data_IF_325555143731
#
_entry.id   IF_325555143731
#
_cell.length_a   1.000
_cell.length_b   1.000
_cell.length_c   1.000
_cell.angle_alpha   90.00
_cell.angle_beta   90.00
_cell.angle_gamma   90.00
#
_symmetry.space_group_name_H-M   'P 1'
#
loop_
_entity.id
_entity.type
_entity.pdbx_description
1 polymer ?
#
# COMPACT_ATOMS: atom_id res chain seq x y z
N UNK A 1 -10.44 13.81 -17.87
CA UNK A 1 -9.59 12.91 -16.72
C UNK A 1 -10.29 12.15 -15.82
N UNK A 2 -10.36 10.86 -15.89
CA UNK A 2 -10.57 10.09 -14.72
C UNK A 2 -10.10 10.92 -13.53
N UNK A 3 -10.73 10.56 -12.28
CA UNK A 3 -10.31 11.02 -10.75
C UNK A 3 -9.71 9.35 -10.48
N UNK A 4 -8.16 9.88 -10.11
CA UNK A 4 -7.14 7.96 -9.71
C UNK A 4 -7.61 8.13 -8.51
N UNK A 5 -7.11 6.60 -8.49
CA UNK A 5 -7.66 5.64 -7.50
C UNK A 5 -6.62 6.38 -6.24
N UNK A 6 -6.71 6.41 -5.33
CA UNK A 6 -6.49 6.43 -3.71
C UNK A 6 -6.34 5.67 -2.97
N UNK A 7 -5.54 5.43 -2.17
CA UNK A 7 -5.43 4.39 -0.94
C UNK A 7 -4.99 5.07 0.23
N UNK A 8 -5.77 4.89 1.86
CA UNK A 8 -5.00 5.21 3.16
C UNK A 8 -5.49 4.18 4.04
N UNK A 9 -4.86 4.07 5.27
CA UNK A 9 -5.09 3.91 6.42
C UNK A 9 -5.82 4.78 7.31
N UNK A 10 -7.21 4.23 7.45
CA UNK A 10 -8.02 4.89 8.46
C UNK A 10 -8.08 5.02 9.94
N UNK A 11 -7.73 5.87 10.21
CA UNK A 11 -6.91 6.11 12.10
C UNK A 11 -7.87 6.40 12.81
N UNK A 12 -8.79 7.57 12.52
CA UNK A 12 -9.99 8.21 13.42
C UNK A 12 -11.09 8.30 12.73
N UNK A 13 -12.18 8.35 13.30
CA UNK A 13 -13.25 8.64 12.69
C UNK A 13 -13.98 9.80 13.67
N UNK A 14 -14.38 11.14 13.04
CA UNK A 14 -15.25 11.55 14.14
C UNK A 14 -16.89 10.76 15.05
N UNK A 15 -16.80 11.42 16.06
CA UNK A 15 -18.39 10.93 16.32
C UNK A 15 -19.52 11.18 15.88
N UNK A 16 -19.25 12.40 15.50
CA UNK A 16 -20.15 13.43 13.85
C UNK A 16 -20.59 13.00 12.89
N UNK A 17 -19.74 11.50 12.79
CA UNK A 17 -20.18 11.30 11.42
C UNK A 17 -19.45 11.21 10.18
N UNK A 18 -18.37 11.93 10.43
CA UNK A 18 -17.10 12.67 8.85
C UNK A 18 -15.98 12.01 9.60
N UNK A 19 -15.19 12.20 8.39
CA UNK A 19 -13.52 11.76 8.62
C UNK A 19 -12.93 12.76 7.36
N UNK A 20 -11.18 12.89 7.42
CA UNK A 20 -10.53 13.29 6.29
C UNK A 20 -9.63 12.03 6.03
N UNK A 21 -9.38 11.73 4.82
CA UNK A 21 -8.49 10.99 4.62
C UNK A 21 -7.36 11.54 3.94
N UNK A 22 -6.08 10.38 4.10
CA UNK A 22 -4.85 10.95 3.33
C UNK A 22 -4.95 10.55 2.51
N UNK A 23 -4.70 11.47 1.20
CA UNK A 23 -4.43 11.21 -0.52
C UNK A 23 -2.85 10.92 -0.66
N UNK A 24 -2.85 10.31 -1.90
CA UNK A 24 -1.58 10.26 -2.23
C UNK A 24 -1.88 10.87 -3.71
N UNK A 25 -2.96 11.48 -4.44
CA UNK A 25 -2.58 11.91 -5.23
C UNK A 25 -2.71 13.47 -5.41
N UNK A 26 -3.30 14.06 -4.27
CA UNK A 26 -3.44 15.28 -4.23
C UNK A 26 -3.28 15.87 -2.41
N UNK A 27 -2.71 16.75 -2.88
CA UNK A 27 -2.21 17.95 -1.44
C UNK A 27 -3.69 18.04 -1.08
N UNK A 28 -3.56 17.74 0.95
CA UNK A 28 -4.32 17.91 1.54
C UNK A 28 -4.81 17.21 1.75
N UNK A 29 -6.03 16.64 2.78
CA UNK A 29 -7.02 15.77 3.30
C UNK A 29 -8.18 15.84 2.48
N UNK A 30 -8.64 14.77 2.35
CA UNK A 30 -9.97 14.35 1.77
C UNK A 30 -10.85 14.32 2.57
N UNK A 31 -12.27 15.19 2.75
CA UNK A 31 -13.33 14.76 3.46
C UNK A 31 -14.15 13.93 2.75
N UNK A 32 -14.53 13.05 3.83
CA UNK A 32 -15.40 11.73 3.60
C UNK A 32 -17.14 12.04 4.80
N UNK A 33 -17.68 11.88 4.59
CA UNK A 33 -18.82 11.18 5.60
C UNK A 33 -19.33 10.11 5.52
N UNK A 34 -19.36 9.31 6.78
CA UNK A 34 -19.68 7.99 6.87
C UNK A 34 -20.87 7.46 6.30
N UNK A 35 -22.00 8.00 5.83
CA UNK A 35 -23.20 7.75 4.96
C UNK A 35 -22.49 7.45 3.78
N UNK A 36 -20.96 7.42 3.09
CA UNK A 36 -20.53 7.15 1.77
C UNK A 36 -20.41 5.80 1.86
N UNK A 37 -20.11 5.14 3.18
CA UNK A 37 -19.63 4.35 3.63
C UNK A 37 -20.67 3.14 4.07
N UNK A 38 -21.04 2.27 3.36
CA UNK A 38 -22.50 1.43 2.50
C UNK A 38 -21.54 -0.21 3.35
N UNK A 39 -22.43 -0.51 4.64
CA UNK A 39 -22.63 -1.90 5.34
C UNK A 39 -22.87 -1.20 6.88
N UNK A 40 -23.80 -2.16 7.42
CA UNK A 40 -24.34 -2.07 9.01
C UNK A 40 -22.80 -3.08 9.48
N UNK A 41 -22.76 -3.97 8.58
CA UNK A 41 -21.47 -4.71 9.01
C UNK A 41 -20.36 -3.78 9.43
N UNK A 42 -20.38 -2.65 8.40
CA UNK A 42 -18.67 -1.56 8.74
C UNK A 42 -19.36 -0.97 10.06
N UNK A 43 -20.28 -0.61 10.46
CA UNK A 43 -19.84 0.16 11.31
C UNK A 43 -19.56 -0.88 13.41
N UNK A 44 -20.17 -1.50 12.82
CA UNK A 44 -19.93 -2.72 13.80
C UNK A 44 -18.50 -3.33 13.56
N UNK A 45 -17.86 -3.42 12.60
CA UNK A 45 -16.32 -3.75 12.71
C UNK A 45 -15.69 -2.60 13.21
N UNK A 46 -16.26 -1.56 12.54
CA UNK A 46 -16.17 0.06 13.22
C UNK A 46 -15.47 0.46 14.69
N UNK A 47 -16.49 -0.33 15.32
CA UNK A 47 -16.87 0.20 16.66
C UNK A 47 -16.04 -1.01 17.69
N UNK A 48 -15.78 -1.59 17.01
CA UNK A 48 -14.63 -2.94 17.84
C UNK A 48 -13.60 -2.99 17.05
N UNK A 49 -13.32 -2.19 16.14
CA UNK A 49 -11.90 -2.19 15.48
C UNK A 49 -10.71 -1.45 16.18
N UNK A 50 -10.01 -1.64 16.25
CA UNK A 50 -8.50 -0.90 17.15
C UNK A 50 -7.87 0.55 16.43
N UNK A 51 -7.55 1.37 16.45
CA UNK A 51 -7.26 2.70 16.23
C UNK A 51 -6.37 2.18 15.15
N UNK A 52 -6.34 2.73 13.60
CA UNK A 52 -5.57 2.16 12.85
C UNK A 52 -5.36 0.79 11.78
N UNK A 53 -6.43 -0.09 12.13
CA UNK A 53 -6.12 -1.33 11.46
C UNK A 53 -7.28 -1.42 9.74
N UNK A 54 -7.43 -0.64 9.26
CA UNK A 54 -8.34 -1.06 7.96
C UNK A 54 -8.06 0.20 7.25
N UNK A 55 -7.58 -0.46 5.92
CA UNK A 55 -7.30 0.85 4.45
C UNK A 55 -8.87 0.63 3.92
N UNK A 56 -9.10 1.81 3.37
CA UNK A 56 -9.70 1.83 2.09
C UNK A 56 -8.97 2.60 0.78
N UNK A 57 -9.96 2.04 -0.48
CA UNK A 57 -9.52 2.46 -1.21
C UNK A 57 -11.02 3.37 -2.01
N UNK A 58 -10.60 4.84 -2.59
CA UNK A 58 -11.32 5.57 -2.95
C UNK A 58 -10.96 6.76 -4.31
N UNK A 59 -11.74 7.32 -5.18
CA UNK A 59 -11.76 8.15 -6.04
C UNK A 59 -12.63 10.03 -5.22
N UNK A 60 -11.57 10.94 -5.29
CA UNK A 60 -12.34 12.07 -4.88
C UNK A 60 -12.52 12.92 -5.69
N UNK A 61 -13.50 14.00 -5.45
CA UNK A 61 -13.96 14.83 -6.53
C UNK A 61 -13.65 16.42 -5.66
N UNK A 62 -13.14 17.40 -6.96
CA UNK A 62 -12.74 19.01 -6.52
C UNK A 62 -14.41 19.09 -6.53
N UNK A 63 -14.74 20.07 -5.10
CA UNK A 63 -16.05 20.49 -4.89
C UNK A 63 -15.98 22.07 -5.36
N UNK A 64 -17.21 22.43 -5.81
CA UNK A 64 -17.28 24.35 -5.98
C UNK A 64 -16.52 25.19 -4.76
N UNK A 65 -16.58 24.51 -3.51
CA UNK A 65 -16.08 25.25 -2.27
C UNK A 65 -14.21 25.06 -2.41
N UNK A 66 -13.51 24.28 -3.06
CA UNK A 66 -12.04 24.28 -3.55
C UNK A 66 -11.79 23.16 -2.68
N UNK A 67 -12.69 22.30 -1.67
CA UNK A 67 -11.74 21.10 -1.13
C UNK A 67 -12.61 20.01 -1.68
N UNK A 68 -11.36 18.51 -1.71
CA UNK A 68 -11.81 17.96 -2.11
C UNK A 68 -12.65 17.09 -0.67
N UNK A 69 -13.64 16.01 -2.13
CA UNK A 69 -14.67 15.10 -0.97
C UNK A 69 -14.45 13.66 -1.65
N UNK A 70 -14.58 12.49 -0.48
CA UNK A 70 -14.58 11.39 -1.17
C UNK A 70 -15.92 11.09 -2.40
N UNK A 71 -15.73 10.64 -3.50
CA UNK A 71 -17.23 10.47 -4.60
C UNK A 71 -17.34 9.27 -4.16
N UNK A 72 -16.29 7.89 -4.86
CA UNK A 72 -16.74 6.64 -4.54
C UNK A 72 -15.48 5.41 -3.31
N UNK A 73 -16.31 4.91 -2.38
CA UNK A 73 -14.51 4.41 -1.68
C UNK A 73 -15.50 2.97 -1.67
N UNK A 74 -14.10 1.99 -2.02
CA UNK A 74 -13.93 0.40 -1.94
C UNK A 74 -13.27 -0.37 -0.45
N UNK A 75 -13.68 -1.31 -0.36
CA UNK A 75 -12.71 -2.07 0.92
C UNK A 75 -11.55 -2.91 0.38
N UNK A 76 -12.02 -3.61 -0.55
CA UNK A 76 -11.42 -4.47 -1.12
C UNK A 76 -10.78 -4.14 -2.66
N UNK A 77 -9.50 -4.07 -3.21
CA UNK A 77 -8.99 -3.60 -4.08
C UNK A 77 -9.70 -4.92 -5.45
N UNK A 78 -10.48 -5.71 -5.30
CA UNK A 78 -11.13 -6.57 -6.39
C UNK A 78 -12.52 -5.61 -6.39
N UNK A 79 -12.72 -5.35 -5.81
CA UNK A 79 -14.05 -4.52 -5.91
C UNK A 79 -13.92 -3.34 -6.56
N UNK A 80 -12.71 -2.77 -6.94
CA UNK A 80 -12.87 -1.38 -7.37
C UNK A 80 -12.42 -1.92 -9.01
N UNK A 81 -12.71 -0.46 -9.85
CA UNK A 81 -12.85 -0.63 -11.25
C UNK A 81 -11.68 -1.10 -12.12
N UNK A 82 -11.52 -2.04 -12.69
CA UNK A 82 -10.63 -2.39 -13.34
C UNK A 82 -9.50 -1.28 -14.26
N UNK A 83 -10.12 -0.17 -14.41
CA UNK A 83 -9.67 0.63 -15.64
C UNK A 83 -8.99 1.59 -14.63
N UNK A 84 -9.25 1.71 -13.31
CA UNK A 84 -8.33 2.78 -12.45
C UNK A 84 -7.42 1.90 -11.63
N UNK A 85 -7.19 0.48 -11.58
CA UNK A 85 -6.14 0.00 -11.31
C UNK A 85 -4.43 -0.08 -11.90
N UNK A 86 -4.27 0.15 -13.31
CA UNK A 86 -2.89 0.37 -14.01
C UNK A 86 -2.42 1.94 -13.31
N UNK A 87 -3.13 3.10 -13.10
CA UNK A 87 -2.64 3.90 -12.34
C UNK A 87 -2.45 4.28 -11.21
N UNK A 88 -3.34 3.12 -10.45
CA UNK A 88 -2.97 2.91 -9.14
C UNK A 88 -1.82 2.22 -8.80
N UNK A 89 -1.44 1.26 -9.45
CA UNK A 89 -0.07 0.36 -9.20
C UNK A 89 0.84 1.49 -9.78
N UNK A 90 1.14 2.21 -10.57
CA UNK A 90 2.15 2.71 -10.77
C UNK A 90 1.99 3.91 -9.55
N UNK A 91 1.63 4.41 -9.26
CA UNK A 91 1.38 5.16 -8.40
C UNK A 91 1.96 4.47 -7.01
N UNK A 92 1.22 3.36 -6.79
CA UNK A 92 2.37 2.80 -5.51
C UNK A 92 3.29 2.49 -5.54
N UNK A 93 4.25 2.17 -6.94
CA UNK A 93 5.07 0.97 -7.10
C UNK A 93 6.24 2.65 -7.03
N UNK A 94 5.39 3.53 -7.92
CA UNK A 94 6.11 4.97 -7.15
C UNK A 94 6.73 5.39 -5.33
N UNK A 95 6.06 5.21 -4.75
CA UNK A 95 5.68 5.40 -3.17
C UNK A 95 6.83 4.13 -2.89
N UNK A 96 7.24 3.25 -2.97
CA UNK A 96 8.07 2.42 -2.67
C UNK A 96 9.42 3.10 -2.80
N UNK A 97 9.96 4.26 -3.83
CA UNK A 97 11.01 4.60 -4.81
C UNK A 97 11.09 5.66 -3.48
N UNK A 98 10.26 6.97 -3.91
CA UNK A 98 10.40 8.02 -3.50
C UNK A 98 9.34 8.80 -2.22
N UNK A 99 8.20 8.01 -2.15
CA UNK A 99 7.34 8.08 -1.24
C UNK A 99 7.34 8.62 0.31
N UNK A 100 6.26 9.15 0.43
CA UNK A 100 6.45 9.05 2.29
C UNK A 100 5.72 8.44 2.76
N UNK A 101 4.95 7.79 2.60
CA UNK A 101 3.55 6.25 2.60
C UNK A 101 4.76 5.51 3.54
N UNK A 102 3.88 5.03 4.68
CA UNK A 102 4.80 3.77 5.39
C UNK A 102 5.34 2.87 4.69
N UNK A 103 6.15 1.76 5.12
CA UNK A 103 6.08 0.61 4.20
C UNK A 103 5.70 -0.25 4.89
N UNK A 104 4.57 -0.33 5.68
CA UNK A 104 3.58 -1.84 5.86
C UNK A 104 2.16 -1.30 4.93
N UNK A 105 2.03 -0.19 4.79
CA UNK A 105 1.07 0.33 4.20
C UNK A 105 0.73 -0.02 2.47
N UNK A 106 2.06 -0.15 2.50
CA UNK A 106 2.60 0.02 0.95
C UNK A 106 2.94 -1.56 0.51
N UNK A 107 3.46 -2.37 1.30
CA UNK A 107 3.51 -3.81 1.29
C UNK A 107 2.26 -4.19 1.57
N UNK A 108 0.93 -3.44 2.36
CA UNK A 108 -0.19 -4.35 1.98
C UNK A 108 -0.79 -4.29 0.37
N UNK A 109 -0.96 -2.82 0.08
CA UNK A 109 -1.48 -2.13 -1.48
C UNK A 109 -0.40 -3.11 -2.40
N UNK A 110 0.74 -3.88 -2.17
CA UNK A 110 1.34 -4.31 -2.92
C UNK A 110 1.18 -5.63 -3.37
N UNK A 111 0.55 -6.37 -2.07
CA UNK A 111 0.49 -7.60 -1.98
C UNK A 111 -1.24 -8.03 -2.50
N UNK A 112 -2.24 -6.62 -2.24
CA UNK A 112 -3.43 -6.67 -3.03
C UNK A 112 -3.04 -6.64 -4.59
N UNK A 113 -2.34 -5.48 -4.91
CA UNK A 113 -1.64 -5.86 -6.22
C UNK A 113 -1.56 -6.95 -6.97
N UNK A 114 -0.37 -7.88 -6.30
CA UNK A 114 -0.22 -8.76 -6.74
C UNK A 114 -0.91 -10.11 -6.74
N UNK A 115 -1.67 -10.36 -5.43
CA UNK A 115 -2.82 -11.32 -5.65
C UNK A 115 -3.84 -11.03 -7.45
N UNK A 116 -3.98 -9.41 -7.35
CA UNK A 116 -5.00 -9.76 -8.40
C UNK A 116 -4.17 -9.64 -10.04
N UNK A 117 -2.94 -10.05 -10.05
CA UNK A 117 -2.24 -10.46 -10.82
C UNK A 117 -1.77 -8.92 -11.96
N UNK A 118 -2.36 -7.61 -11.13
CA UNK A 118 -2.23 -5.90 -12.04
C UNK A 118 -0.76 -5.93 -11.86
N UNK A 119 0.01 -6.78 -11.26
CA UNK A 119 1.95 -6.40 -11.23
C UNK A 119 2.19 -7.00 -12.86
N UNK A 120 3.62 -6.39 -13.09
CA UNK A 120 4.50 -7.44 -14.13
C UNK A 120 5.69 -7.73 -13.46
N UNK A 121 6.09 -8.55 -14.02
CA UNK A 121 7.45 -8.87 -13.61
C UNK A 121 8.69 -7.64 -13.17
N UNK A 122 8.55 -6.76 -14.27
CA UNK A 122 9.41 -5.34 -13.99
C UNK A 122 9.21 -5.24 -13.07
N UNK A 123 7.60 -4.51 -12.77
CA UNK A 123 7.13 -3.58 -11.90
C UNK A 123 7.45 -4.25 -10.28
N UNK A 124 7.15 -5.74 -9.81
CA UNK A 124 7.79 -6.43 -8.75
C UNK A 124 9.52 -5.94 -8.80
N UNK A 125 9.83 -6.43 -9.75
CA UNK A 125 11.35 -6.12 -9.84
C UNK A 125 12.18 -4.30 -9.34
N UNK A 126 11.10 -3.95 -9.95
CA UNK A 126 11.48 -2.74 -9.20
C UNK A 126 11.08 -2.27 -7.83
N UNK A 127 10.16 -2.96 -7.47
CA UNK A 127 9.94 -2.81 -5.49
C UNK A 127 10.60 -3.60 -4.79
N UNK A 128 11.11 -4.54 -5.20
CA UNK A 128 12.46 -5.48 -4.36
C UNK A 128 13.73 -4.70 -4.82
N UNK A 129 14.03 -3.64 -6.00
CA UNK A 129 15.41 -3.13 -5.84
C UNK A 129 15.28 -1.78 -5.26
N UNK A 130 13.97 -1.33 -4.64
CA UNK A 130 13.68 -0.02 -3.84
C UNK A 130 14.40 0.26 -2.24
N UNK A 131 15.09 1.48 -2.33
CA UNK A 131 15.29 1.66 -1.46
C UNK A 131 14.99 1.42 0.39
N UNK A 132 13.16 1.91 0.46
CA UNK A 132 12.61 1.61 1.25
C UNK A 132 12.57 -0.14 1.55
N UNK A 133 12.73 -1.01 0.69
CA UNK A 133 12.66 -2.22 1.08
C UNK A 133 14.24 -2.72 1.39
N UNK A 134 15.82 -2.55 0.60
CA UNK A 134 16.63 -2.64 1.26
C UNK A 134 16.82 -2.29 2.44
N UNK A 135 16.45 -1.26 2.59
CA UNK A 135 16.69 -0.68 4.41
C UNK A 135 16.13 -1.75 5.21
N UNK A 136 15.19 -2.14 5.23
CA UNK A 136 14.36 -3.47 5.66
C UNK A 136 13.79 -4.77 5.11
N UNK A 137 14.72 -5.41 4.82
CA UNK A 137 14.75 -6.68 3.60
C UNK A 137 13.61 -7.89 4.14
N UNK A 138 13.68 -7.57 5.37
CA UNK A 138 13.15 -8.70 5.93
C UNK A 138 10.89 -8.61 5.94
N UNK A 139 10.90 -7.32 5.90
CA UNK A 139 9.91 -6.95 5.78
C UNK A 139 9.05 -7.56 4.53
N UNK A 140 9.72 -7.54 3.18
CA UNK A 140 8.87 -7.88 2.02
C UNK A 140 8.96 -9.35 1.50
N UNK A 141 9.79 -9.91 2.64
CA UNK A 141 9.84 -11.67 2.62
C UNK A 141 8.14 -12.47 2.41
N UNK A 142 7.17 -12.28 2.79
CA UNK A 142 6.07 -12.47 3.25
C UNK A 142 4.97 -12.35 1.86
N UNK A 143 5.35 -11.65 1.16
CA UNK A 143 4.41 -11.11 0.05
C UNK A 143 5.25 -11.60 -1.18
N UNK A 144 6.68 -12.47 -1.17
CA UNK A 144 7.18 -12.90 -2.41
C UNK A 144 7.22 -13.99 -2.59
N UNK A 145 7.12 -14.27 -3.89
CA UNK A 145 7.29 -16.09 -3.89
C UNK A 145 8.33 -16.72 -4.29
N UNK A 146 8.67 -18.07 -3.84
CA UNK A 146 9.99 -18.59 -3.85
C UNK A 146 10.74 -17.66 -4.76
N UNK A 147 10.31 -17.64 -6.31
CA UNK A 147 11.10 -17.26 -8.04
C UNK A 147 11.51 -16.15 -7.26
N UNK A 148 10.52 -15.15 -6.92
CA UNK A 148 11.24 -13.37 -6.55
C UNK A 148 11.91 -13.27 -5.15
N UNK A 149 12.20 -14.58 -4.30
CA UNK A 149 13.24 -14.28 -3.34
C UNK A 149 14.60 -14.72 -3.69
N UNK A 150 14.61 -16.03 -5.24
CA UNK A 150 15.97 -15.96 -5.27
C UNK A 150 16.35 -14.54 -6.05
N UNK A 151 15.78 -13.99 -6.90
CA UNK A 151 15.73 -12.64 -7.72
C UNK A 151 16.23 -11.56 -6.63
N UNK A 152 15.80 -11.35 -5.24
CA UNK A 152 15.53 -10.59 -4.30
C UNK A 152 17.02 -10.81 -3.97
N UNK A 153 17.43 -12.21 -3.57
CA UNK A 153 19.09 -12.24 -3.05
C UNK A 153 19.62 -11.70 -4.13
N UNK A 154 19.57 -12.19 -4.98
CA UNK A 154 20.66 -11.00 -6.42
C UNK A 154 20.65 -9.66 -6.17
N UNK A 155 19.56 -9.10 -5.40
CA UNK A 155 19.22 -7.65 -5.71
C UNK A 155 19.61 -7.32 -4.47
N UNK A 156 19.88 -7.98 -3.04
CA UNK A 156 20.77 -7.74 -2.09
C UNK A 156 21.98 -7.46 -2.47
N UNK A 157 22.63 -8.25 -3.25
CA UNK A 157 24.70 -8.81 -3.64
C UNK A 157 24.79 -9.70 -2.28
N UNK A 158 23.48 -10.67 -1.75
CA UNK A 158 23.78 -11.77 -0.86
C UNK A 158 25.78 -12.07 -0.91
N UNK A 159 25.79 -12.47 -1.96
CA UNK A 159 27.20 -13.15 -2.92
C UNK A 159 28.11 -12.28 -2.33
N UNK A 160 28.01 -10.76 -2.33
CA UNK A 160 28.87 -9.87 -1.99
C UNK A 160 29.36 -9.26 -0.78
N UNK A 161 28.29 -10.01 0.54
CA UNK A 161 28.31 -9.92 1.46
C UNK A 161 28.82 -11.15 2.55
N UNK A 162 28.82 -12.29 1.43
CA UNK A 162 29.50 -13.73 2.20
C UNK A 162 31.07 -13.11 2.74
N UNK A 163 31.66 -13.56 3.79
CA UNK A 163 33.10 -13.51 4.19
C UNK A 163 32.92 -11.63 4.68
N UNK A 164 31.91 -10.62 4.16
CA UNK A 164 32.04 -9.13 4.76
C UNK A 164 31.71 -9.28 6.27
N UNK A 165 32.30 -8.81 7.27
CA UNK A 165 32.45 -8.41 8.43
C UNK A 165 32.50 -6.54 8.90
N UNK A 166 31.30 -5.83 9.32
CA UNK A 166 30.09 -6.80 10.22
C UNK A 166 29.02 -6.92 9.04
N UNK A 167 28.35 -7.88 8.86
CA UNK A 167 27.25 -8.12 8.19
C UNK A 167 25.86 -7.44 8.67
N UNK A 168 25.21 -6.61 7.49
CA UNK A 168 23.79 -6.21 7.73
C UNK A 168 23.09 -7.08 8.98
N UNK A 169 22.30 -6.44 9.76
CA UNK A 169 21.94 -6.97 11.01
C UNK A 169 20.70 -7.94 10.62
N UNK A 170 20.09 -7.55 9.29
CA UNK A 170 19.22 -8.41 8.45
C UNK A 170 19.29 -9.94 7.83
N UNK A 171 20.60 -9.71 7.87
CA UNK A 171 21.29 -10.71 6.86
C UNK A 171 21.12 -12.25 7.13
N UNK A 172 21.43 -12.99 8.15
CA UNK A 172 21.23 -13.81 8.86
C UNK A 172 19.45 -14.35 8.51
N UNK A 173 18.68 -13.12 8.78
CA UNK A 173 16.98 -13.92 8.83
C UNK A 173 16.35 -13.82 7.33
N UNK A 174 17.26 -13.05 6.46
CA UNK A 174 16.69 -12.98 5.08
C UNK A 174 17.38 -14.44 4.74
N UNK A 175 18.08 -15.06 5.01
CA UNK A 175 18.69 -16.48 4.18
C UNK A 175 17.39 -17.68 5.06
N UNK A 176 17.37 -17.63 6.10
CA UNK A 176 16.97 -18.44 6.96
C UNK A 176 15.49 -18.42 6.37
N UNK A 177 14.95 -17.68 5.67
CA UNK A 177 13.65 -17.54 5.62
C UNK A 177 13.15 -18.52 4.24
N UNK A 178 11.90 -19.27 4.87
CA UNK A 178 11.50 -20.46 4.28
C UNK A 178 9.99 -20.16 3.91
N UNK A 179 9.80 -21.16 2.79
CA UNK A 179 8.79 -20.96 1.86
C UNK A 179 8.14 -21.86 1.84
#
# INVERSE_FOLDING_TARGET
>A
MSEPLDFCRVKKIDEKGFGFLKSLNYPGDIFFHFSQIRKEDFREKLNHMKRGDFIIYFISKLQPNGKRKADKIWYLLSDVPAELIPGFAERIIGEFSMGTINLYDLLYAFDELKKGSHLSREQIDAVLSSQKVKNLPTTILPYISRDEYQRFLEILDIKALEGKEPKPFWYEDVLKHEF
#
